data_IF_394238855737
#
_entry.id   IF_394238855737
#
_cell.length_a   1.000
_cell.length_b   1.000
_cell.length_c   1.000
_cell.angle_alpha   90.00
_cell.angle_beta   90.00
_cell.angle_gamma   90.00
#
_symmetry.space_group_name_H-M   'P 1'
#
loop_
_entity.id
_entity.type
_entity.pdbx_description
1 polymer ?
#
# COMPACT_ATOMS: atom_id res chain seq x y z
N UNK A 1 26.30 -15.11 61.56
CA UNK A 1 26.38 -14.02 60.37
C UNK A 1 25.88 -14.10 59.21
N UNK A 2 24.62 -13.38 58.53
CA UNK A 2 23.63 -13.13 57.21
C UNK A 2 24.88 -12.09 56.44
N UNK A 3 24.48 -12.48 55.32
CA UNK A 3 24.94 -11.87 54.04
C UNK A 3 23.81 -11.76 53.33
N UNK A 4 23.06 -10.90 52.98
CA UNK A 4 21.60 -10.91 52.37
C UNK A 4 22.83 -10.63 50.84
N UNK A 5 22.06 -11.49 50.20
CA UNK A 5 22.44 -11.10 48.75
C UNK A 5 21.25 -10.06 47.90
N UNK A 6 21.35 -9.01 47.48
CA UNK A 6 20.86 -8.41 46.68
C UNK A 6 20.40 -8.43 45.07
N UNK A 7 19.48 -9.23 44.68
CA UNK A 7 19.50 -9.25 43.80
C UNK A 7 18.94 -8.42 42.72
N UNK A 8 19.41 -7.53 41.76
CA UNK A 8 19.16 -6.51 41.30
C UNK A 8 18.35 -7.10 39.87
N UNK A 9 17.23 -6.29 39.61
CA UNK A 9 16.53 -6.82 38.54
C UNK A 9 16.57 -5.73 37.27
N UNK A 10 17.84 -5.86 36.58
CA UNK A 10 17.84 -5.03 35.27
C UNK A 10 16.68 -5.30 34.29
N UNK A 11 15.43 -4.42 34.71
CA UNK A 11 14.41 -4.60 33.32
C UNK A 11 15.33 -4.00 31.95
N UNK A 12 15.76 -5.04 31.31
CA UNK A 12 16.13 -4.50 29.97
C UNK A 12 14.98 -3.71 28.96
N UNK A 13 14.78 -2.59 29.25
CA UNK A 13 13.92 -1.47 28.45
C UNK A 13 14.17 -1.35 27.09
N UNK A 14 14.13 -2.19 26.48
CA UNK A 14 14.37 -1.99 24.54
C UNK A 14 13.75 -1.05 24.85
N UNK A 15 14.40 0.48 24.76
CA UNK A 15 14.27 1.68 23.60
C UNK A 15 13.86 1.39 22.52
N UNK A 16 13.07 1.37 21.76
CA UNK A 16 12.70 1.46 20.27
C UNK A 16 13.43 2.71 20.31
N UNK A 17 14.38 3.40 19.43
CA UNK A 17 14.94 4.24 19.00
C UNK A 17 14.05 5.42 18.27
N UNK A 18 12.98 6.33 18.76
CA UNK A 18 12.42 7.44 18.60
C UNK A 18 13.60 7.96 17.58
N UNK A 19 13.50 8.43 16.23
CA UNK A 19 14.28 9.44 15.88
C UNK A 19 13.80 11.06 16.29
N UNK A 20 15.10 11.93 16.49
CA UNK A 20 14.60 13.00 17.65
C UNK A 20 14.13 14.14 16.22
N UNK A 21 14.37 13.65 15.27
CA UNK A 21 13.88 14.67 13.90
C UNK A 21 12.04 14.68 13.92
N UNK A 22 10.82 13.67 14.75
CA UNK A 22 9.86 13.60 14.33
C UNK A 22 8.99 14.26 15.35
N UNK A 23 9.19 15.09 16.53
CA UNK A 23 9.00 15.91 17.37
C UNK A 23 8.28 16.69 17.22
N UNK A 24 6.82 17.06 17.50
CA UNK A 24 5.90 18.50 17.85
C UNK A 24 6.41 18.71 18.74
N UNK A 25 7.06 20.17 18.39
CA UNK A 25 7.74 21.38 18.85
C UNK A 25 6.54 22.47 19.26
N UNK A 26 5.61 22.11 18.36
CA UNK A 26 4.74 23.93 18.04
C UNK A 26 3.02 23.06 17.51
N UNK A 27 2.64 23.34 18.11
CA UNK A 27 0.91 23.18 17.84
C UNK A 27 0.53 23.95 17.01
N UNK A 28 -0.30 23.69 15.94
CA UNK A 28 -0.85 24.45 14.70
C UNK A 28 -2.40 25.12 15.43
N UNK A 29 -2.51 25.74 14.51
CA UNK A 29 -4.40 26.18 14.77
C UNK A 29 -5.00 24.89 14.86
N UNK A 30 -5.03 24.07 13.42
CA UNK A 30 -6.10 23.22 13.16
C UNK A 30 -5.92 22.25 14.37
N UNK A 31 -5.23 21.38 14.90
CA UNK A 31 -4.48 21.00 15.71
C UNK A 31 -5.18 20.85 17.19
N UNK A 32 -4.83 22.61 17.44
CA UNK A 32 -5.09 22.81 18.61
C UNK A 32 -7.23 23.12 18.77
N UNK A 33 -7.31 23.43 17.56
CA UNK A 33 -9.37 23.78 17.37
C UNK A 33 -9.52 22.00 17.29
N UNK A 34 -8.78 20.98 16.99
CA UNK A 34 -9.65 19.87 17.18
C UNK A 34 -9.36 19.44 18.30
N UNK A 35 -8.23 19.61 19.27
CA UNK A 35 -7.93 19.15 20.47
C UNK A 35 -9.35 20.21 21.48
N UNK A 36 -9.64 21.47 21.41
CA UNK A 36 -10.96 21.70 22.15
C UNK A 36 -12.30 20.99 21.95
N UNK A 37 -12.24 20.72 20.64
CA UNK A 37 -13.54 20.79 19.95
C UNK A 37 -13.82 18.97 20.98
N UNK A 38 -12.45 18.33 21.00
CA UNK A 38 -12.84 17.37 21.11
C UNK A 38 -13.07 17.21 22.75
N UNK A 39 -11.86 18.01 24.09
CA UNK A 39 -12.14 18.54 25.39
C UNK A 39 -14.25 18.54 25.29
N UNK A 40 -13.76 19.25 24.67
CA UNK A 40 -15.61 20.16 24.71
C UNK A 40 -16.52 19.02 24.90
N UNK A 41 -17.05 17.85 23.89
CA UNK A 41 -17.53 16.62 23.79
C UNK A 41 -17.61 15.87 25.35
N UNK A 42 -16.68 16.51 26.47
CA UNK A 42 -16.61 15.33 27.57
C UNK A 42 -16.64 16.55 28.33
N UNK A 43 -16.74 17.64 28.39
CA UNK A 43 -16.77 19.03 29.48
C UNK A 43 -17.82 20.19 28.58
N UNK A 44 -18.31 19.93 30.18
CA UNK A 44 -19.44 21.39 29.28
C UNK A 44 -19.38 22.88 29.99
N UNK A 45 -17.91 23.18 29.92
CA UNK A 45 -17.10 24.16 30.27
C UNK A 45 -16.39 24.84 29.25
N UNK A 46 -16.17 25.86 29.11
CA UNK A 46 -15.37 26.70 28.27
C UNK A 46 -13.63 26.59 28.31
N UNK A 47 -13.33 26.42 27.50
CA UNK A 47 -12.01 25.62 26.77
C UNK A 47 -11.32 26.57 26.30
N UNK A 48 -9.86 26.84 26.35
CA UNK A 48 -8.75 27.96 25.85
C UNK A 48 -7.67 27.36 25.77
N UNK A 49 -7.31 26.80 24.58
CA UNK A 49 -5.61 26.44 24.21
C UNK A 49 -4.89 28.01 23.61
N UNK A 50 -3.70 27.78 24.44
CA UNK A 50 -3.09 29.07 24.69
C UNK A 50 -1.78 28.80 24.24
N UNK A 51 -1.01 29.96 23.69
CA UNK A 51 0.32 29.37 23.78
C UNK A 51 1.20 30.08 24.38
N UNK A 52 2.51 29.64 24.74
CA UNK A 52 3.06 29.82 25.26
C UNK A 52 3.62 31.38 25.32
N UNK A 53 3.15 32.28 24.32
CA UNK A 53 3.13 33.78 24.07
C UNK A 53 2.11 34.30 25.28
N UNK A 54 1.12 33.61 25.35
CA UNK A 54 -0.29 34.52 25.87
C UNK A 54 -1.17 34.22 24.85
N UNK A 55 -0.99 33.95 23.39
CA UNK A 55 -2.39 34.19 22.78
C UNK A 55 -2.85 32.91 23.08
N UNK A 56 -4.27 32.96 22.47
CA UNK A 56 -5.43 32.29 22.51
C UNK A 56 -5.44 31.65 20.89
N UNK A 57 -4.73 30.25 20.52
CA UNK A 57 -5.10 30.00 19.81
C UNK A 57 -6.16 29.06 19.23
N UNK A 58 -7.02 27.82 20.05
CA UNK A 58 -8.33 27.98 19.71
C UNK A 58 -9.35 28.43 21.20
N UNK A 59 -10.28 27.74 20.97
CA UNK A 59 -11.30 28.21 22.20
C UNK A 59 -12.86 27.63 21.55
N UNK A 60 -13.50 27.19 22.89
CA UNK A 60 -14.84 27.04 22.50
C UNK A 60 -15.98 28.18 22.20
N UNK A 61 -15.15 29.42 23.03
CA UNK A 61 -15.90 30.85 22.29
C UNK A 61 -14.67 31.44 21.12
N UNK A 62 -15.48 31.64 20.46
CA UNK A 62 -14.69 31.73 19.02
C UNK A 62 -14.53 33.00 19.01
N UNK A 63 -15.11 34.58 19.62
CA UNK A 63 -14.65 35.64 19.78
C UNK A 63 -13.37 35.48 20.53
N UNK A 64 -13.03 34.99 21.71
CA UNK A 64 -10.70 34.71 22.13
C UNK A 64 -10.47 34.47 21.40
N UNK A 65 -10.19 33.43 20.61
CA UNK A 65 -9.75 33.61 19.47
C UNK A 65 -8.50 34.69 18.95
N UNK A 66 -7.27 34.37 19.54
CA UNK A 66 -6.46 35.48 18.88
C UNK A 66 -6.14 36.56 19.94
N UNK A 67 -6.88 37.02 21.04
CA UNK A 67 -6.76 37.60 21.91
C UNK A 67 -5.66 37.39 22.95
N UNK A 68 -5.43 37.89 24.03
CA UNK A 68 -4.50 37.73 24.72
C UNK A 68 -5.05 37.33 26.60
N UNK A 69 -4.25 36.44 27.14
CA UNK A 69 -4.59 35.70 28.50
C UNK A 69 -3.32 35.81 29.19
N UNK A 70 -3.65 36.70 29.86
CA UNK A 70 -2.53 36.93 30.84
C UNK A 70 -1.81 35.66 31.51
N UNK A 71 -2.55 35.03 32.26
CA UNK A 71 -2.56 33.91 33.67
C UNK A 71 -2.18 32.76 32.27
N UNK A 72 -2.64 32.51 31.53
CA UNK A 72 -1.72 31.45 30.55
C UNK A 72 -0.24 31.90 30.06
N UNK A 73 0.11 33.04 30.36
CA UNK A 73 1.34 33.33 29.71
C UNK A 73 2.25 33.33 31.25
N UNK A 74 1.28 33.45 32.30
CA UNK A 74 2.13 32.88 33.50
C UNK A 74 2.19 31.92 34.24
N UNK A 75 1.07 30.68 33.33
CA UNK A 75 1.45 29.33 33.53
C UNK A 75 2.46 28.97 32.91
N UNK A 76 2.64 29.41 31.33
CA UNK A 76 3.51 29.15 30.81
C UNK A 76 4.70 29.18 31.08
N UNK A 77 5.19 30.66 31.64
CA UNK A 77 6.60 31.25 32.31
C UNK A 77 6.69 30.23 33.70
N UNK A 78 6.03 29.68 34.44
CA UNK A 78 5.87 29.31 35.77
C UNK A 78 6.25 27.80 35.71
N UNK A 79 5.67 27.17 34.83
CA UNK A 79 5.61 25.75 34.41
C UNK A 79 4.62 25.18 35.38
N UNK A 80 3.92 26.21 36.04
CA UNK A 80 3.07 25.21 36.78
C UNK A 80 1.04 25.98 36.90
N UNK A 81 0.66 24.86 37.52
CA UNK A 81 -0.79 24.81 37.11
C UNK A 81 -1.08 26.25 38.03
N UNK A 82 -1.90 27.06 37.24
CA UNK A 82 -2.36 28.05 37.71
C UNK A 82 -4.01 28.25 38.50
N UNK A 83 -4.32 28.52 38.80
CA UNK A 83 -6.12 28.58 39.23
C UNK A 83 -6.32 30.23 39.60
N UNK A 84 -7.53 30.82 39.19
CA UNK A 84 -7.73 31.99 39.03
C UNK A 84 -9.64 31.52 39.99
N UNK A 85 -9.77 31.81 41.19
CA UNK A 85 -10.93 32.18 42.02
C UNK A 85 -11.98 33.12 41.54
N UNK A 86 -11.60 34.21 41.59
CA UNK A 86 -12.36 35.41 41.12
C UNK A 86 -11.95 36.11 39.67
N UNK A 87 -13.39 36.23 39.13
CA UNK A 87 -12.93 36.96 37.52
C UNK A 87 -12.26 38.60 37.35
N UNK A 88 -11.90 38.81 36.32
CA UNK A 88 -11.00 39.65 36.10
C UNK A 88 -9.83 40.52 36.68
N UNK A 89 -9.13 39.48 37.56
CA UNK A 89 -8.03 39.76 38.28
C UNK A 89 -7.20 39.65 37.40
N UNK A 90 -7.07 39.44 35.91
CA UNK A 90 -6.09 39.12 35.26
C UNK A 90 -6.67 39.11 33.98
N UNK A 91 -5.66 40.02 32.95
CA UNK A 91 -6.37 40.82 31.53
C UNK A 91 -6.54 39.45 30.74
N UNK A 92 -8.32 39.62 30.26
CA UNK A 92 -8.88 38.76 29.52
C UNK A 92 -8.74 36.92 30.34
N UNK A 93 -9.31 37.23 31.71
CA UNK A 93 -8.67 35.86 32.21
C UNK A 93 -10.37 36.10 32.67
N UNK A 94 -10.77 34.53 32.79
CA UNK A 94 -12.23 34.21 33.88
C UNK A 94 -11.77 33.54 35.51
N UNK A 95 -13.00 33.07 35.95
CA UNK A 95 -12.04 32.12 36.83
C UNK A 95 -12.19 30.85 36.49
N UNK A 96 -11.25 29.63 36.81
CA UNK A 96 -10.74 28.89 35.94
C UNK A 96 -9.96 28.03 36.74
N UNK A 97 -8.88 27.21 35.74
CA UNK A 97 -7.33 26.66 35.86
C UNK A 97 -6.90 26.73 34.78
N UNK A 98 -5.41 27.28 34.79
CA UNK A 98 -4.45 26.76 33.69
C UNK A 98 -3.58 26.03 33.77
N UNK A 99 -3.33 24.99 33.06
CA UNK A 99 -2.96 23.55 33.13
C UNK A 99 -1.28 24.03 31.91
N UNK A 100 -0.31 23.98 32.06
CA UNK A 100 0.73 23.88 30.71
C UNK A 100 0.97 22.39 30.10
N UNK A 101 0.89 22.51 29.20
CA UNK A 101 0.70 21.31 28.71
C UNK A 101 2.66 20.87 28.37
N UNK A 102 2.95 19.96 29.03
CA UNK A 102 4.28 19.02 28.35
C UNK A 102 3.95 17.87 27.17
N UNK A 103 5.13 17.92 26.14
CA UNK A 103 5.44 17.01 25.58
C UNK A 103 6.77 16.46 25.22
N UNK A 104 7.61 15.70 25.82
CA UNK A 104 8.75 15.32 25.66
C UNK A 104 9.75 16.52 26.27
N UNK A 105 9.38 16.83 27.54
CA UNK A 105 9.95 18.04 28.23
C UNK A 105 9.96 19.09 27.93
N UNK A 106 9.45 19.65 26.50
CA UNK A 106 8.92 20.56 25.70
C UNK A 106 7.83 21.50 26.30
N UNK A 107 7.52 22.62 26.33
CA UNK A 107 6.16 23.22 26.91
C UNK A 107 5.10 23.83 25.29
N UNK A 108 4.65 22.71 25.42
CA UNK A 108 3.99 23.48 23.88
C UNK A 108 2.46 24.12 23.85
N UNK A 109 1.45 24.54 24.89
CA UNK A 109 0.93 25.27 25.03
C UNK A 109 0.27 25.10 26.83
N UNK A 110 -0.66 26.18 26.81
CA UNK A 110 -1.70 26.17 28.26
C UNK A 110 -2.98 25.60 27.87
N UNK A 111 -4.11 24.89 28.35
CA UNK A 111 -5.02 24.68 28.56
C UNK A 111 -5.78 25.44 29.68
N UNK A 112 -6.36 26.07 29.01
CA UNK A 112 -7.68 27.04 30.39
C UNK A 112 -8.81 26.47 30.01
N UNK A 113 -9.16 25.91 31.97
CA UNK A 113 -10.91 26.04 31.73
C UNK A 113 -10.88 26.68 32.58
N UNK A 114 -12.43 27.39 32.28
CA UNK A 114 -13.23 28.02 33.06
C UNK A 114 -14.03 27.54 33.76
N UNK A 115 -14.53 28.10 35.30
CA UNK A 115 -15.00 27.30 36.01
C UNK A 115 -14.63 27.38 37.47
N UNK A 116 -15.23 27.07 38.58
CA UNK A 116 -14.52 26.75 39.96
C UNK A 116 -13.43 26.13 39.77
N UNK A 117 -12.26 26.47 40.57
CA UNK A 117 -11.20 25.26 40.18
C UNK A 117 -11.26 24.16 40.50
N UNK A 118 -11.81 23.83 41.75
CA UNK A 118 -12.17 22.59 42.34
C UNK A 118 -12.92 21.55 41.16
N UNK A 119 -13.72 22.41 41.12
CA UNK A 119 -15.08 21.54 40.07
C UNK A 119 -14.77 21.05 38.59
N UNK A 120 -13.28 21.80 38.44
CA UNK A 120 -12.98 21.80 36.60
C UNK A 120 -11.49 21.49 36.69
N UNK A 121 -10.81 20.44 37.85
CA UNK A 121 -9.13 20.45 38.34
C UNK A 121 -9.57 19.01 37.08
N UNK A 122 -10.24 17.96 37.51
CA UNK A 122 -10.54 16.62 36.57
C UNK A 122 -10.44 17.25 35.54
N UNK A 123 -11.07 17.88 34.69
CA UNK A 123 -11.23 18.19 33.50
C UNK A 123 -10.16 18.37 32.57
N UNK A 124 -9.30 19.27 33.57
CA UNK A 124 -7.84 20.03 33.87
C UNK A 124 -7.11 18.80 32.98
N UNK A 125 -6.68 17.78 33.96
CA UNK A 125 -6.19 16.72 33.80
C UNK A 125 -6.56 15.93 32.58
N UNK A 126 -7.98 15.71 32.40
CA UNK A 126 -8.48 14.99 31.08
C UNK A 126 -8.18 15.19 30.03
N UNK A 127 -7.84 16.68 30.34
CA UNK A 127 -7.58 17.50 28.68
C UNK A 127 -6.23 17.55 28.29
N UNK A 128 -5.28 17.58 29.65
CA UNK A 128 -3.76 16.96 29.23
C UNK A 128 -3.87 15.58 28.76
N UNK A 129 -4.54 14.71 29.32
CA UNK A 129 -3.86 12.99 28.36
C UNK A 129 -4.75 13.02 27.12
N UNK A 130 -6.10 13.74 26.71
CA UNK A 130 -6.46 13.51 25.57
C UNK A 130 -5.66 14.50 24.61
N UNK A 131 -5.02 15.56 25.02
CA UNK A 131 -4.32 15.73 24.15
C UNK A 131 -2.80 15.79 24.00
N UNK A 132 -2.20 14.70 24.64
CA UNK A 132 -1.11 13.64 24.50
C UNK A 132 -1.41 13.12 24.06
N UNK A 133 -2.82 12.07 23.58
CA UNK A 133 -3.19 11.11 22.89
C UNK A 133 -3.04 11.77 21.40
N UNK A 134 -3.57 12.83 21.34
CA UNK A 134 -3.77 13.54 19.91
C UNK A 134 -2.48 14.03 19.17
N UNK A 135 -1.47 14.28 20.14
CA UNK A 135 -0.40 14.80 19.55
C UNK A 135 0.16 13.49 19.46
N UNK A 136 0.65 12.28 19.80
CA UNK A 136 0.90 11.45 19.67
C UNK A 136 0.77 10.55 18.34
N UNK A 137 -0.78 10.69 18.29
CA UNK A 137 -1.23 10.30 17.06
C UNK A 137 -0.53 10.57 15.87
N UNK A 138 -0.84 11.92 15.89
CA UNK A 138 -0.11 12.91 15.07
C UNK A 138 1.07 12.43 14.48
N UNK A 139 1.72 12.19 15.61
CA UNK A 139 3.68 11.84 15.57
C UNK A 139 2.99 10.66 14.57
N UNK A 140 2.52 9.49 14.76
CA UNK A 140 2.47 7.99 14.41
C UNK A 140 2.39 8.44 13.17
N UNK A 141 1.19 9.63 12.46
CA UNK A 141 0.53 9.65 11.18
C UNK A 141 1.51 10.25 10.12
N UNK A 142 2.54 11.03 10.82
CA UNK A 142 3.20 11.93 10.17
C UNK A 142 4.46 11.07 9.73
N UNK A 143 5.07 10.09 10.75
CA UNK A 143 5.83 9.27 10.94
C UNK A 143 5.93 8.11 9.56
N UNK A 144 4.53 7.31 9.75
CA UNK A 144 3.50 6.52 8.93
C UNK A 144 3.96 7.30 7.17
N UNK A 145 3.48 8.38 7.28
CA UNK A 145 3.53 9.44 5.96
C UNK A 145 5.30 9.21 5.22
N UNK A 146 5.75 9.43 5.96
CA UNK A 146 7.34 9.16 5.65
C UNK A 146 8.14 8.88 5.27
N UNK A 147 7.70 7.55 5.95
CA UNK A 147 8.19 6.19 5.46
C UNK A 147 7.49 5.53 4.24
N UNK A 148 6.23 5.72 4.28
CA UNK A 148 5.43 5.67 2.81
C UNK A 148 6.13 6.04 1.72
N UNK A 149 6.75 7.63 2.13
CA UNK A 149 7.25 8.35 0.65
C UNK A 149 8.89 8.30 0.18
N UNK A 150 9.71 7.68 1.54
CA UNK A 150 11.14 7.03 1.61
C UNK A 150 10.54 5.53 0.45
N UNK A 151 10.00 4.95 0.76
CA UNK A 151 9.84 3.74 0.62
C UNK A 151 9.09 3.60 -1.12
N UNK A 152 8.23 4.83 -1.33
CA UNK A 152 7.86 4.87 -2.97
C UNK A 152 9.23 5.69 -3.66
N UNK A 153 9.79 6.63 -3.06
CA UNK A 153 11.11 7.10 -3.80
C UNK A 153 11.98 6.03 -3.95
N UNK A 154 12.73 5.39 -2.55
CA UNK A 154 13.75 4.04 -2.66
C UNK A 154 12.77 3.07 -4.22
N UNK A 155 11.78 2.38 -4.31
CA UNK A 155 11.32 2.02 -5.48
C UNK A 155 11.65 2.80 -6.65
N UNK A 156 10.66 3.90 -7.11
CA UNK A 156 10.41 4.70 -8.24
C UNK A 156 12.31 4.60 -8.72
N UNK A 157 13.21 5.39 -7.94
CA UNK A 157 14.58 5.48 -8.02
C UNK A 157 15.38 3.99 -8.87
N UNK A 158 14.96 2.96 -8.03
CA UNK A 158 15.17 1.69 -8.85
C UNK A 158 14.66 1.17 -10.23
N UNK A 159 13.45 1.00 -10.16
CA UNK A 159 12.57 0.76 -11.16
C UNK A 159 12.53 1.53 -12.87
N UNK A 160 13.26 2.77 -12.38
CA UNK A 160 13.20 3.84 -13.33
C UNK A 160 14.80 4.21 -14.04
N UNK A 161 15.86 3.47 -13.10
CA UNK A 161 17.28 3.79 -12.57
C UNK A 161 17.92 4.84 -12.87
N UNK A 162 17.21 5.91 -11.89
CA UNK A 162 17.75 6.92 -11.34
C UNK A 162 18.80 7.12 -10.88
N UNK A 163 20.04 7.84 -10.91
CA UNK A 163 20.41 7.51 -9.83
C UNK A 163 20.90 9.03 -9.38
N UNK A 164 20.43 10.09 -9.96
CA UNK A 164 20.32 11.83 -9.20
C UNK A 164 20.59 11.83 -8.01
N UNK A 165 19.94 10.63 -7.21
CA UNK A 165 20.25 11.06 -5.63
C UNK A 165 20.56 9.52 -4.99
N UNK A 166 22.15 9.64 -5.40
CA UNK A 166 22.80 8.37 -4.88
C UNK A 166 22.81 7.90 -3.31
N UNK A 167 23.43 8.93 -2.69
CA UNK A 167 23.75 8.75 -1.19
C UNK A 167 22.22 8.86 -0.64
N UNK A 168 21.29 9.50 -1.00
CA UNK A 168 20.20 9.29 0.11
C UNK A 168 19.63 7.68 -0.34
N UNK A 169 19.36 7.31 -1.79
CA UNK A 169 18.86 6.02 -1.59
C UNK A 169 19.60 5.11 -1.00
N UNK A 170 21.24 5.22 -1.25
CA UNK A 170 22.14 4.38 0.05
C UNK A 170 21.48 4.35 1.25
N UNK A 171 21.04 5.67 1.74
CA UNK A 171 20.87 5.63 3.33
C UNK A 171 19.39 5.35 3.60
N UNK A 172 18.26 5.13 2.84
CA UNK A 172 17.48 4.71 2.64
C UNK A 172 17.24 3.31 2.55
N UNK A 173 17.96 2.67 1.70
CA UNK A 173 18.50 1.37 1.33
C UNK A 173 18.81 0.66 2.97
N UNK A 174 19.74 1.10 3.71
CA UNK A 174 20.12 0.95 5.01
C UNK A 174 19.17 0.80 6.05
N UNK A 175 18.41 2.05 6.19
CA UNK A 175 17.19 2.22 7.12
C UNK A 175 16.23 1.19 6.73
N UNK A 176 15.75 1.15 5.69
CA UNK A 176 15.05 -0.35 5.57
C UNK A 176 15.51 -1.75 5.43
N UNK A 177 16.90 -1.72 5.66
CA UNK A 177 17.67 -3.05 5.86
C UNK A 177 17.68 -4.07 4.84
N UNK A 178 17.92 -3.22 3.70
CA UNK A 178 17.88 -4.10 2.31
C UNK A 178 19.21 -4.27 2.06
N UNK A 179 19.43 -6.30 1.99
CA UNK A 179 20.47 -6.83 1.65
C UNK A 179 20.64 -6.06 -0.14
N UNK A 180 22.33 -5.20 -0.59
CA UNK A 180 22.37 -5.20 -1.63
C UNK A 180 22.88 -6.41 -2.32
N UNK A 181 23.43 -7.77 -1.83
CA UNK A 181 23.73 -8.59 -2.31
C UNK A 181 23.42 -9.97 -3.22
N UNK A 182 21.76 -9.78 -2.66
CA UNK A 182 21.05 -10.57 -3.27
C UNK A 182 20.17 -10.40 -4.04
N UNK A 183 19.83 -12.04 -5.13
CA UNK A 183 19.14 -11.78 -6.15
C UNK A 183 17.35 -11.01 -6.03
N UNK A 184 16.85 -9.77 -6.42
CA UNK A 184 15.44 -9.67 -6.09
C UNK A 184 14.77 -9.67 -6.97
N UNK A 185 13.65 -9.74 -7.23
CA UNK A 185 12.47 -9.73 -8.05
C UNK A 185 11.44 -8.63 -7.60
N UNK A 186 10.46 -8.03 -8.52
CA UNK A 186 9.18 -6.99 -8.83
C UNK A 186 8.06 -7.94 -8.96
N UNK A 187 7.44 -7.60 -7.64
CA UNK A 187 6.08 -8.53 -8.00
C UNK A 187 5.01 -7.17 -8.03
N UNK A 188 4.30 -6.96 -9.25
CA UNK A 188 3.30 -6.43 -9.87
C UNK A 188 2.54 -6.43 -9.83
N UNK A 189 1.27 -6.00 -8.66
CA UNK A 189 -0.12 -6.14 -8.51
C UNK A 189 -0.93 -4.76 -9.59
N UNK A 190 -1.71 -5.05 -9.98
CA UNK A 190 -2.87 -4.20 -11.17
C UNK A 190 -4.46 -4.23 -10.42
N UNK A 191 -4.99 -3.88 -10.41
CA UNK A 191 -6.08 -3.83 -10.10
C UNK A 191 -7.07 -3.41 -11.72
N UNK A 192 -7.74 -4.17 -11.79
CA UNK A 192 -9.06 -3.96 -13.22
C UNK A 192 -9.61 -2.92 -12.88
N UNK A 193 -9.96 -2.51 -14.04
CA UNK A 193 -10.52 -0.74 -14.08
C UNK A 193 -12.21 -1.02 -14.31
N UNK A 194 -12.28 -2.22 -14.53
CA UNK A 194 -13.19 -2.84 -14.74
C UNK A 194 -14.41 -2.43 -13.99
N UNK A 195 -14.21 -2.96 -12.53
CA UNK A 195 -15.13 -3.13 -11.18
C UNK A 195 -14.41 -1.86 -10.22
N UNK A 196 -15.37 -1.12 -9.99
CA UNK A 196 -15.13 0.11 -8.79
C UNK A 196 -15.04 -0.61 -7.69
N UNK A 197 -14.06 -0.63 -7.15
CA UNK A 197 -13.46 -0.90 -5.92
C UNK A 197 -14.18 -0.69 -4.70
N UNK A 198 -15.64 -1.06 -4.27
CA UNK A 198 -16.37 -0.37 -3.42
C UNK A 198 -15.93 0.12 -1.85
N UNK A 199 -14.71 -1.06 -1.92
CA UNK A 199 -13.97 -0.76 -0.70
C UNK A 199 -12.41 -0.81 -0.73
N UNK A 200 -11.91 0.27 -1.65
CA UNK A 200 -10.42 0.10 -1.81
C UNK A 200 -9.57 -0.34 -0.64
N UNK A 201 -9.51 0.60 0.59
CA UNK A 201 -8.96 0.65 1.96
C UNK A 201 -9.21 -1.06 2.23
N UNK A 202 -10.35 -1.60 2.11
CA UNK A 202 -10.27 -2.68 2.65
C UNK A 202 -9.12 -3.91 1.56
N UNK A 203 -9.48 -3.89 0.85
CA UNK A 203 -8.27 -4.13 -0.53
C UNK A 203 -6.62 -3.86 -0.17
N UNK A 204 -6.57 -2.69 -0.03
CA UNK A 204 -5.25 -2.44 0.57
C UNK A 204 -4.84 -2.99 1.60
N UNK A 205 -5.53 -3.17 2.76
CA UNK A 205 -5.34 -4.16 4.18
C UNK A 205 -4.73 -5.52 3.54
N UNK A 206 -5.52 -6.09 2.80
CA UNK A 206 -4.95 -7.52 2.12
C UNK A 206 -4.15 -7.56 1.90
N UNK A 207 -4.02 -7.12 0.75
CA UNK A 207 -2.57 -6.75 -0.10
C UNK A 207 -1.61 -6.19 0.51
N UNK A 208 -1.75 -6.07 1.77
CA UNK A 208 -0.27 -5.42 2.95
C UNK A 208 -0.36 -6.77 3.63
N UNK A 209 -1.40 -7.36 4.15
CA UNK A 209 -1.17 -8.63 5.13
C UNK A 209 -0.64 -9.66 3.86
N UNK A 210 -1.11 -9.91 2.68
CA UNK A 210 -0.12 -10.90 1.94
C UNK A 210 1.54 -10.33 1.56
N UNK A 211 1.40 -9.14 1.61
CA UNK A 211 3.12 -8.72 1.91
C UNK A 211 3.79 -9.19 3.24
N UNK A 212 3.17 -8.99 4.27
CA UNK A 212 4.02 -9.34 5.39
C UNK A 212 3.97 -11.04 5.40
N UNK A 213 3.01 -11.43 5.09
CA UNK A 213 2.81 -13.47 5.23
C UNK A 213 3.94 -13.52 3.88
N UNK A 214 4.40 -13.02 2.75
CA UNK A 214 5.64 -13.25 1.25
C UNK A 214 6.80 -12.76 2.25
N UNK A 215 6.78 -12.24 3.14
CA UNK A 215 8.09 -11.32 3.70
C UNK A 215 8.49 -10.26 2.67
N UNK A 216 7.59 -9.37 2.34
CA UNK A 216 8.30 -8.71 0.80
C UNK A 216 9.05 -7.59 2.08
N UNK A 217 9.98 -7.48 1.36
CA UNK A 217 11.30 -6.39 1.53
C UNK A 217 10.50 -5.15 1.72
N UNK A 218 10.33 -4.43 0.42
CA UNK A 218 9.77 -2.73 0.50
C UNK A 218 8.49 -3.11 -0.57
N UNK A 219 7.22 -2.10 -0.31
CA UNK A 219 6.29 -2.21 -1.36
C UNK A 219 5.75 -0.61 -1.22
N UNK A 220 5.24 -0.12 -2.14
CA UNK A 220 4.87 1.39 -2.69
C UNK A 220 2.98 0.83 -3.44
N UNK A 221 2.22 1.93 -2.88
CA UNK A 221 1.28 1.96 -4.04
C UNK A 221 1.47 2.92 -5.18
N UNK A 222 1.07 3.06 -6.48
CA UNK A 222 1.40 3.80 -7.95
C UNK A 222 0.28 3.99 -8.35
N UNK A 223 -0.31 5.36 -8.18
CA UNK A 223 -1.75 5.57 -8.59
C UNK A 223 -1.80 5.66 -10.02
N UNK A 224 -3.14 5.41 -10.69
CA UNK A 224 -4.26 4.75 -10.03
C UNK A 224 -4.57 3.39 -9.27
N UNK A 225 -3.84 2.41 -9.47
CA UNK A 225 -4.19 1.52 -9.12
C UNK A 225 -2.75 0.21 -9.12
N UNK A 226 -2.08 0.85 -9.78
CA UNK A 226 -0.53 -0.49 -9.38
C UNK A 226 -0.05 -0.44 -7.60
N UNK A 227 0.23 -1.92 -7.04
CA UNK A 227 1.02 -2.02 -6.55
C UNK A 227 1.99 -2.60 -6.53
N UNK A 228 4.00 -2.35 -6.28
CA UNK A 228 4.92 -2.37 -6.41
C UNK A 228 5.20 -2.60 -5.42
N UNK A 229 5.77 -4.17 -5.70
CA UNK A 229 6.96 -4.64 -4.13
C UNK A 229 7.85 -5.55 -4.53
N UNK A 230 8.97 -5.17 -3.83
CA UNK A 230 10.36 -5.82 -3.86
C UNK A 230 10.36 -6.80 -3.42
N UNK A 231 10.62 -8.41 -3.38
CA UNK A 231 10.98 -9.53 -2.77
C UNK A 231 12.48 -9.95 -3.07
N UNK A 232 13.00 -10.60 -2.06
CA UNK A 232 14.27 -11.53 -1.97
C UNK A 232 13.80 -12.59 -2.87
N UNK A 233 14.83 -12.93 -4.29
CA UNK A 233 14.49 -14.79 -4.97
C UNK A 233 14.29 -15.82 -3.83
N UNK A 234 15.11 -15.64 -2.79
CA UNK A 234 14.84 -16.25 -2.04
C UNK A 234 13.64 -17.22 -0.85
N UNK A 235 12.85 -16.01 -0.97
CA UNK A 235 11.94 -15.56 0.22
C UNK A 235 10.73 -16.01 -1.09
N UNK A 236 10.65 -15.41 -2.31
CA UNK A 236 10.04 -15.44 -3.40
C UNK A 236 9.80 -17.10 -3.76
N UNK A 237 10.92 -17.65 -3.85
CA UNK A 237 10.64 -19.20 -4.22
C UNK A 237 10.07 -20.52 -3.42
N UNK A 238 10.17 -19.90 -1.96
CA UNK A 238 9.52 -20.02 -0.51
C UNK A 238 7.71 -20.01 -0.52
N UNK A 239 7.69 -18.70 -0.77
CA UNK A 239 5.83 -17.79 -0.87
C UNK A 239 5.54 -18.02 -1.59
N UNK A 240 6.02 -17.98 -3.24
CA UNK A 240 5.31 -17.92 -4.38
C UNK A 240 3.69 -18.21 -4.29
N UNK A 241 3.52 -19.42 -3.33
CA UNK A 241 2.32 -19.74 -3.61
C UNK A 241 1.18 -19.12 -2.94
N UNK A 242 1.73 -17.69 -1.94
CA UNK A 242 0.82 -16.89 -1.77
C UNK A 242 0.37 -16.14 -2.42
N UNK A 243 1.19 -15.45 -3.74
CA UNK A 243 0.96 -14.88 -4.86
C UNK A 243 -0.42 -15.18 -5.52
N UNK A 244 -0.12 -16.37 -6.16
CA UNK A 244 -0.99 -17.64 -6.74
C UNK A 244 -2.19 -17.85 -5.89
N UNK A 245 -2.33 -18.09 -4.63
CA UNK A 245 -3.42 -18.08 -3.99
C UNK A 245 -4.23 -16.44 -3.97
N UNK A 246 -3.58 -15.74 -3.67
CA UNK A 246 -4.11 -14.56 -3.67
C UNK A 246 -4.87 -13.87 -4.60
N UNK A 247 -3.88 -14.24 -6.03
CA UNK A 247 -4.72 -13.85 -6.93
C UNK A 247 -5.94 -14.78 -7.80
N UNK A 248 -5.74 -15.98 -7.57
CA UNK A 248 -6.93 -16.72 -7.44
C UNK A 248 -8.29 -16.85 -6.65
N UNK A 249 -8.13 -15.71 -5.51
CA UNK A 249 -9.03 -15.62 -4.69
C UNK A 249 -9.65 -14.15 -4.84
N UNK A 250 -9.09 -13.48 -5.68
CA UNK A 250 -9.40 -11.93 -5.86
C UNK A 250 -9.21 -11.69 -7.49
N UNK A 251 -9.56 -13.34 -8.20
CA UNK A 251 -9.29 -12.99 -10.08
C UNK A 251 -10.57 -11.68 -10.47
N UNK A 252 -11.07 -11.49 -9.65
CA UNK A 252 -12.50 -10.30 -10.36
C UNK A 252 -11.74 -9.02 -9.97
N UNK A 253 -10.81 -8.81 -9.75
CA UNK A 253 -10.71 -7.48 -8.85
C UNK A 253 -9.19 -7.09 -9.44
N UNK A 254 -8.39 -8.47 -9.80
CA UNK A 254 -6.52 -7.50 -9.51
C UNK A 254 -5.78 -8.94 -10.68
N UNK A 255 -4.97 -8.55 -11.30
CA UNK A 255 -3.92 -9.38 -12.03
C UNK A 255 -2.78 -9.35 -10.49
N UNK A 256 -1.85 -9.98 -10.56
CA UNK A 256 -0.04 -10.27 -10.10
C UNK A 256 0.38 -10.69 -11.12
N UNK A 257 1.82 -10.29 -11.57
CA UNK A 257 2.90 -10.35 -12.56
C UNK A 257 4.28 -10.21 -11.30
N UNK A 258 5.55 -11.67 -12.04
CA UNK A 258 6.42 -11.33 -11.44
C UNK A 258 7.42 -10.98 -12.47
N UNK A 259 8.48 -10.45 -11.98
CA UNK A 259 9.62 -10.00 -13.11
C UNK A 259 10.52 -10.72 -12.89
N UNK A 260 11.86 -11.08 -13.68
CA UNK A 260 13.05 -11.82 -13.70
C UNK A 260 13.29 -11.74 -12.17
N UNK A 261 14.36 -12.38 -11.68
CA UNK A 261 15.19 -12.05 -10.74
C UNK A 261 16.98 -11.13 -11.25
N UNK A 262 17.02 -10.11 -10.53
CA UNK A 262 17.88 -9.33 -10.79
C UNK A 262 19.15 -8.27 -9.45
N UNK A 263 20.09 -8.09 -9.49
CA UNK A 263 20.42 -7.31 -8.90
C UNK A 263 20.10 -6.34 -8.45
N UNK A 264 19.94 -5.61 -7.37
CA UNK A 264 19.21 -4.37 -6.74
C UNK A 264 19.20 -3.07 -7.94
N UNK A 265 20.30 -3.04 -8.46
CA UNK A 265 20.61 -1.94 -9.31
C UNK A 265 20.20 -1.80 -10.33
N UNK A 266 19.60 -3.16 -11.10
CA UNK A 266 18.94 -3.47 -12.26
C UNK A 266 17.73 -4.19 -12.40
N UNK A 267 17.19 -3.59 -11.27
CA UNK A 267 15.67 -3.84 -10.89
C UNK A 267 14.53 -2.77 -11.83
N UNK A 268 15.01 -2.32 -12.87
CA UNK A 268 14.50 -1.64 -13.46
C UNK A 268 14.24 -2.62 -15.15
N UNK A 269 14.91 -3.79 -14.70
CA UNK A 269 14.73 -4.89 -15.81
C UNK A 269 13.77 -6.14 -14.96
N UNK A 270 13.91 -5.72 -13.75
CA UNK A 270 12.55 -7.12 -13.03
C UNK A 270 11.33 -6.24 -13.30
N UNK A 271 11.36 -5.01 -13.33
CA UNK A 271 10.00 -4.63 -13.33
C UNK A 271 9.57 -4.26 -15.12
N UNK A 272 10.48 -4.26 -16.10
CA UNK A 272 10.13 -4.08 -17.68
C UNK A 272 9.38 -5.64 -17.82
N UNK A 273 10.07 -6.61 -16.99
CA UNK A 273 9.85 -8.44 -17.52
C UNK A 273 8.37 -8.79 -16.40
N UNK A 274 7.80 -7.79 -15.60
CA UNK A 274 6.79 -7.94 -14.52
C UNK A 274 5.79 -7.33 -15.46
N UNK A 275 5.97 -5.44 -16.26
CA UNK A 275 4.94 -5.00 -17.34
C UNK A 275 4.67 -6.23 -18.28
N UNK A 276 5.93 -7.06 -18.89
CA UNK A 276 5.54 -7.96 -19.71
C UNK A 276 4.77 -9.50 -19.30
N UNK A 277 4.86 -9.43 -18.42
CA UNK A 277 4.48 -10.38 -17.91
C UNK A 277 2.81 -10.17 -17.85
N UNK A 278 2.41 -9.04 -17.10
CA UNK A 278 1.24 -8.82 -16.82
C UNK A 278 0.50 -8.34 -18.22
N UNK A 279 1.05 -8.25 -19.04
CA UNK A 279 0.28 -8.00 -20.38
C UNK A 279 0.25 -8.67 -21.16
N UNK A 280 1.08 -10.19 -20.52
CA UNK A 280 0.29 -11.92 -21.06
C UNK A 280 -0.83 -12.12 -20.67
N UNK A 281 -1.25 -11.72 -19.47
CA UNK A 281 -2.37 -12.04 -18.51
C UNK A 281 -4.11 -11.40 -19.58
N UNK A 282 -3.57 -10.72 -20.28
CA UNK A 282 -4.68 -10.16 -21.61
C UNK A 282 -5.27 -10.78 -22.06
N UNK A 283 -4.57 -11.79 -22.96
CA UNK A 283 -4.39 -13.07 -23.47
C UNK A 283 -4.84 -14.16 -22.98
N UNK A 284 -4.42 -14.33 -21.70
CA UNK A 284 -5.23 -15.50 -20.46
C UNK A 284 -5.89 -15.18 -19.82
N UNK A 285 -6.97 -16.61 -19.46
CA UNK A 285 -7.60 -16.84 -18.46
C UNK A 285 -6.89 -16.36 -16.89
N UNK A 286 -5.38 -16.67 -17.42
CA UNK A 286 -4.64 -16.41 -15.74
C UNK A 286 -4.70 -15.58 -15.12
N UNK A 287 -5.04 -14.75 -13.64
CA UNK A 287 -4.67 -13.78 -12.80
C UNK A 287 -3.15 -13.91 -12.21
N UNK A 288 -2.37 -14.59 -12.53
CA UNK A 288 -1.11 -14.84 -11.68
C UNK A 288 0.18 -15.37 -12.84
N UNK A 289 1.03 -15.41 -12.78
CA UNK A 289 2.35 -15.16 -13.78
C UNK A 289 3.21 -14.30 -13.47
N UNK A 290 4.53 -15.56 -13.58
CA UNK A 290 5.82 -15.27 -13.44
C UNK A 290 6.57 -15.20 -14.86
N UNK A 291 7.26 -14.31 -15.05
CA UNK A 291 7.59 -13.58 -16.61
C UNK A 291 8.72 -15.15 -16.60
N UNK A 292 9.53 -16.05 -15.70
CA UNK A 292 10.08 -16.74 -16.37
C UNK A 292 9.76 -17.95 -16.76
N UNK A 293 8.37 -18.18 -16.64
CA UNK A 293 7.40 -19.43 -17.00
C UNK A 293 6.72 -19.09 -18.98
N UNK A 294 7.12 -17.49 -18.80
CA UNK A 294 6.48 -17.28 -20.43
C UNK A 294 7.70 -17.57 -21.60
N UNK A 295 7.02 -18.13 -22.61
CA UNK A 295 7.70 -18.31 -23.88
C UNK A 295 6.91 -17.66 -24.92
N UNK A 296 5.70 -18.17 -25.37
CA UNK A 296 5.21 -17.72 -26.68
C UNK A 296 4.21 -16.49 -26.51
N UNK A 297 4.30 -16.73 -24.86
CA UNK A 297 3.44 -15.35 -24.70
C UNK A 297 4.10 -13.81 -24.66
N UNK A 298 5.68 -14.27 -24.61
CA UNK A 298 6.56 -12.75 -25.01
C UNK A 298 6.56 -12.47 -26.12
N UNK A 299 6.07 -12.71 -26.96
CA UNK A 299 5.82 -12.61 -28.78
C UNK A 299 4.58 -12.14 -28.70
N UNK A 300 3.33 -13.03 -28.20
CA UNK A 300 1.96 -12.57 -28.17
C UNK A 300 1.20 -11.39 -27.77
N UNK A 301 1.99 -11.53 -26.35
CA UNK A 301 2.02 -10.13 -25.30
C UNK A 301 2.09 -8.48 -26.39
N UNK A 302 3.31 -8.37 -27.20
CA UNK A 302 3.93 -7.34 -27.77
C UNK A 302 2.61 -7.52 -28.95
N UNK A 303 1.98 -8.16 -29.77
CA UNK A 303 0.90 -7.51 -30.82
C UNK A 303 -0.06 -6.47 -30.52
N UNK A 304 -0.19 -6.11 -31.58
CA UNK A 304 -1.03 -4.55 -31.04
C UNK A 304 -2.39 -5.46 -31.34
N UNK A 305 -3.53 -4.25 -31.07
CA UNK A 305 -5.04 -5.03 -30.97
C UNK A 305 -5.47 -5.11 -32.35
N UNK A 306 -5.18 -4.15 -33.46
CA UNK A 306 -5.52 -3.78 -34.94
C UNK A 306 -4.47 -4.93 -35.30
N UNK A 307 -3.42 -5.48 -34.92
CA UNK A 307 -2.58 -6.55 -36.16
C UNK A 307 -3.48 -8.04 -35.30
N UNK A 308 -3.84 -7.87 -34.12
CA UNK A 308 -4.07 -9.25 -33.85
C UNK A 308 -5.96 -9.25 -34.31
N UNK A 309 -7.05 -7.88 -34.45
CA UNK A 309 -8.27 -8.34 -35.19
C UNK A 309 -8.08 -8.70 -36.54
N UNK A 310 -7.01 -8.12 -37.19
CA UNK A 310 -6.61 -8.53 -38.48
C UNK A 310 -5.92 -9.83 -38.60
N UNK A 311 -4.78 -10.17 -37.66
CA UNK A 311 -4.99 -11.45 -37.89
C UNK A 311 -5.66 -13.08 -37.47
N UNK A 312 -6.58 -12.74 -36.52
CA UNK A 312 -8.07 -13.24 -36.33
C UNK A 312 -8.87 -13.57 -37.56
N UNK A 313 -9.18 -12.25 -38.33
CA UNK A 313 -10.34 -12.11 -39.56
C UNK A 313 -9.65 -13.10 -40.26
N UNK A 314 -8.24 -12.91 -40.55
CA UNK A 314 -7.65 -14.08 -41.77
C UNK A 314 -7.27 -15.66 -41.44
N UNK A 315 -7.94 -15.92 -40.33
CA UNK A 315 -7.57 -17.17 -39.41
C UNK A 315 -8.66 -17.74 -38.70
N UNK A 316 -8.98 -17.62 -38.02
CA UNK A 316 -10.44 -18.08 -37.34
C UNK A 316 -11.64 -17.06 -37.46
N UNK A 317 -12.13 -16.19 -37.98
CA UNK A 317 -13.33 -15.43 -38.03
C UNK A 317 -14.11 -16.67 -38.96
N UNK A 318 -14.10 -17.05 -39.62
CA UNK A 318 -15.25 -18.20 -39.90
C UNK A 318 -15.57 -19.16 -39.42
N UNK A 319 -14.79 -19.67 -37.97
CA UNK A 319 -14.99 -20.83 -37.46
C UNK A 319 -16.54 -20.71 -36.41
N UNK A 320 -16.96 -21.18 -35.72
CA UNK A 320 -17.77 -21.13 -34.60
C UNK A 320 -17.23 -22.33 -33.84
N UNK A 321 -17.89 -21.69 -32.49
CA UNK A 321 -16.92 -21.93 -31.12
C UNK A 321 -17.07 -23.65 -30.73
N UNK A 322 -17.79 -24.31 -31.49
CA UNK A 322 -17.45 -25.75 -31.74
C UNK A 322 -16.47 -26.61 -32.33
N UNK A 323 -16.00 -25.47 -33.86
CA UNK A 323 -15.10 -25.79 -34.47
C UNK A 323 -13.48 -25.16 -33.88
N UNK A 324 -13.59 -24.25 -33.44
CA UNK A 324 -12.63 -23.70 -32.40
C UNK A 324 -12.12 -24.55 -31.08
N UNK A 325 -13.36 -25.01 -30.44
CA UNK A 325 -12.56 -26.66 -29.29
C UNK A 325 -12.40 -27.55 -30.02
N UNK A 326 -13.08 -27.83 -31.48
CA UNK A 326 -12.19 -29.30 -31.64
C UNK A 326 -10.66 -28.97 -31.72
N UNK A 327 -10.28 -27.88 -32.42
CA UNK A 327 -9.20 -27.60 -32.77
C UNK A 327 -8.45 -27.32 -31.93
N UNK A 328 -8.60 -26.80 -30.34
CA UNK A 328 -8.05 -26.67 -29.20
C UNK A 328 -7.63 -28.04 -28.65
N UNK A 329 -8.56 -29.09 -28.80
CA UNK A 329 -8.46 -30.49 -28.39
C UNK A 329 -7.47 -31.09 -29.38
N UNK A 330 -7.67 -30.99 -30.32
CA UNK A 330 -6.86 -31.24 -31.56
C UNK A 330 -5.37 -31.31 -31.26
N UNK A 331 -5.17 -29.65 -31.21
CA UNK A 331 -3.60 -29.38 -30.97
C UNK A 331 -2.87 -29.79 -29.37
N UNK A 332 -3.76 -29.81 -28.81
CA UNK A 332 -3.72 -30.13 -26.99
C UNK A 332 -3.24 -31.94 -27.28
N UNK A 333 -3.97 -32.38 -27.97
CA UNK A 333 -3.11 -34.00 -28.69
C UNK A 333 -2.53 -33.94 -29.56
N UNK A 334 -1.57 -33.16 -29.57
CA UNK A 334 -0.17 -33.17 -30.19
C UNK A 334 -0.81 -33.05 -31.95
N UNK A 335 -2.11 -33.12 -32.33
CA UNK A 335 -2.49 -33.04 -33.49
C UNK A 335 -2.67 -34.78 -33.34
N UNK A 336 -2.99 -35.75 -33.03
CA UNK A 336 -3.05 -37.03 -33.14
C UNK A 336 -4.68 -37.16 -33.28
N UNK A 337 -4.82 -37.66 -34.18
CA UNK A 337 -6.29 -38.16 -34.44
C UNK A 337 -7.28 -39.30 -33.48
N UNK A 338 -6.15 -40.50 -33.23
CA UNK A 338 -6.61 -41.03 -32.50
C UNK A 338 -6.65 -40.52 -30.91
N UNK A 339 -6.04 -40.07 -30.48
CA UNK A 339 -6.08 -39.47 -29.05
C UNK A 339 -7.70 -38.57 -29.25
N UNK A 340 -7.59 -37.40 -30.08
CA UNK A 340 -8.84 -36.38 -30.23
C UNK A 340 -9.75 -37.04 -30.23
N UNK A 341 -9.95 -38.14 -31.07
CA UNK A 341 -11.38 -38.79 -31.38
C UNK A 341 -11.94 -39.40 -30.36
N UNK A 342 -11.30 -39.78 -29.25
CA UNK A 342 -11.18 -40.94 -27.84
C UNK A 342 -12.10 -39.45 -27.09
N UNK A 343 -11.04 -38.42 -26.98
CA UNK A 343 -11.42 -37.65 -26.08
C UNK A 343 -12.77 -36.66 -26.33
N UNK A 344 -13.19 -36.26 -27.70
CA UNK A 344 -14.27 -35.79 -28.06
C UNK A 344 -15.46 -36.75 -28.02
N UNK A 345 -14.87 -38.10 -28.00
CA UNK A 345 -15.66 -39.37 -28.29
C UNK A 345 -16.80 -39.27 -29.20
N UNK A 346 -15.68 -38.85 -30.53
CA UNK A 346 -15.73 -39.06 -31.87
C UNK A 346 -15.49 -40.10 -32.72
N UNK A 347 -16.13 -40.89 -34.12
CA UNK A 347 -15.17 -41.91 -34.66
C UNK A 347 -14.21 -40.93 -35.58
N UNK A 348 -13.69 -41.72 -35.31
CA UNK A 348 -12.13 -41.30 -36.45
C UNK A 348 -12.46 -40.32 -37.98
N UNK A 349 -13.76 -40.90 -39.04
CA UNK A 349 -13.83 -40.20 -39.59
C UNK A 349 -14.69 -39.17 -39.68
N UNK A 350 -15.74 -39.37 -38.38
CA UNK A 350 -16.77 -37.50 -38.36
C UNK A 350 -15.69 -36.88 -37.61
N UNK A 351 -14.13 -36.73 -37.27
CA UNK A 351 -12.95 -35.88 -36.79
C UNK A 351 -12.46 -35.10 -38.10
N UNK A 352 -12.18 -36.43 -39.11
CA UNK A 352 -11.52 -35.55 -40.07
C UNK A 352 -12.15 -35.05 -41.32
N UNK A 353 -13.42 -35.65 -41.61
CA UNK A 353 -14.46 -34.70 -41.84
C UNK A 353 -14.84 -33.45 -41.44
N UNK A 354 -14.60 -33.29 -39.77
CA UNK A 354 -14.85 -32.15 -39.20
C UNK A 354 -13.52 -30.93 -39.48
N UNK A 355 -12.37 -31.65 -39.60
CA UNK A 355 -11.30 -30.89 -39.82
C UNK A 355 -11.39 -30.34 -40.97
N UNK A 356 -11.25 -31.36 -42.47
CA UNK A 356 -12.02 -31.05 -43.67
C UNK A 356 -12.93 -29.64 -44.13
N UNK A 357 -14.42 -29.60 -42.88
CA UNK A 357 -14.60 -28.78 -42.97
C UNK A 357 -14.41 -27.29 -42.14
N UNK A 358 -13.16 -27.33 -41.55
CA UNK A 358 -12.54 -25.92 -40.87
C UNK A 358 -11.34 -25.33 -42.38
N UNK A 359 -10.66 -26.60 -42.90
CA UNK A 359 -10.28 -26.53 -44.14
C UNK A 359 -10.59 -25.52 -45.10
N UNK A 360 -11.73 -26.37 -45.02
CA UNK A 360 -12.76 -25.13 -46.64
C UNK A 360 -13.26 -23.93 -45.69
N UNK A 361 -13.81 -23.45 -44.88
CA UNK A 361 -13.48 -22.72 -44.30
C UNK A 361 -12.86 -21.24 -44.24
N UNK A 362 -11.94 -21.42 -43.83
CA UNK A 362 -10.58 -20.98 -43.26
C UNK A 362 -9.50 -20.77 -44.13
N UNK A 363 -9.47 -21.57 -45.26
CA UNK A 363 -8.44 -21.66 -46.04
C UNK A 363 -7.08 -22.43 -45.82
N UNK A 364 -6.83 -22.72 -43.96
CA UNK A 364 -5.93 -22.67 -43.94
C UNK A 364 -6.12 -25.03 -43.29
N UNK A 365 -5.20 -25.64 -43.57
CA UNK A 365 -5.01 -26.78 -43.25
C UNK A 365 -4.76 -27.19 -41.80
N UNK A 366 -5.24 -27.81 -40.90
CA UNK A 366 -4.90 -27.90 -39.78
C UNK A 366 -4.13 -28.98 -39.25
N UNK A 367 -4.08 -29.93 -40.54
CA UNK A 367 -2.38 -31.01 -40.73
C UNK A 367 -1.67 -30.49 -40.81
N UNK A 368 -1.35 -29.53 -41.96
CA UNK A 368 -0.21 -28.96 -42.71
C UNK A 368 0.31 -27.92 -41.25
N UNK A 369 1.39 -28.35 -41.21
CA UNK A 369 2.56 -27.82 -39.79
C UNK A 369 2.61 -25.83 -39.82
N UNK A 370 2.63 -25.73 -40.83
CA UNK A 370 2.42 -24.24 -41.62
C UNK A 370 0.83 -23.32 -40.97
N UNK A 371 0.02 -23.97 -41.50
CA UNK A 371 -1.38 -23.90 -41.55
C UNK A 371 -1.82 -24.08 -39.69
N UNK A 372 -1.56 -24.98 -39.22
CA UNK A 372 -1.73 -25.67 -38.00
C UNK A 372 -1.24 -24.53 -37.06
N UNK A 373 -0.07 -24.19 -37.04
CA UNK A 373 0.96 -22.74 -36.61
C UNK A 373 -0.18 -21.80 -36.85
N UNK A 374 -0.68 -21.02 -37.62
CA UNK A 374 -1.40 -20.10 -37.39
C UNK A 374 -2.86 -20.43 -36.78
N UNK A 375 -3.35 -21.51 -36.82
CA UNK A 375 -4.84 -22.19 -36.17
C UNK A 375 -4.67 -22.01 -34.80
N UNK A 376 -3.37 -22.67 -34.36
CA UNK A 376 -3.03 -22.06 -33.05
C UNK A 376 -2.73 -21.18 -32.39
N UNK A 377 -2.49 -20.14 -32.74
CA UNK A 377 -1.51 -19.24 -32.49
C UNK A 377 -3.02 -18.24 -32.43
N UNK A 378 -3.86 -18.42 -33.44
CA UNK A 378 -5.20 -17.39 -33.63
C UNK A 378 -5.90 -18.04 -32.25
N UNK A 379 -5.99 -19.15 -31.90
CA UNK A 379 -6.50 -19.84 -30.80
C UNK A 379 -5.90 -19.15 -29.63
N UNK A 380 -4.89 -19.14 -29.47
CA UNK A 380 -4.30 -18.29 -28.00
C UNK A 380 -4.34 -16.94 -28.03
N UNK A 381 -4.57 -16.25 -28.86
CA UNK A 381 -4.97 -14.45 -28.95
C UNK A 381 -6.74 -14.60 -29.05
N UNK A 382 -7.28 -15.09 -28.97
CA UNK A 382 -8.56 -15.42 -29.54
C UNK A 382 -9.36 -14.22 -27.94
#
# INVERSE_FOLDING_TARGET
MRSILKVGSKQLCQKKGYNKNSMITKIDRELAEQIVNTIKDVCDHDINFIAPSGIILASTDSSRVGTFHEIGQQAAASGSVLEVTEDNNFFGTKQGINLPLYHNEHLLAVIGITGIPDKVRSYAYLAERITNLLIREQELNQYSRRQADKKHFVIQSLIRNETDNQEYLTSCLHEFKIDLNTKKRIVLIRTNKQNPITNRSVLEQKIQQMFAQAHVCLHTFNYPGDFIALIEETDFEKQNYIFKLFAKEHFDILDIAVGKPTSLFQLHTSYQSAETALHSLIISSEHYVIFDDLTLELILSTITPENQKEFLAKTIAPLNEQELHLLEVYFSEEMSLAATSERLFLHKNTLQYKLNAIQKKCSLNPRKFQDAVLLYLAGKIK
#
